data_IF_368329293088
#
_entry.id   IF_368329293088
#
_cell.length_a   1.000
_cell.length_b   1.000
_cell.length_c   1.000
_cell.angle_alpha   90.00
_cell.angle_beta   90.00
_cell.angle_gamma   90.00
#
_symmetry.space_group_name_H-M   'P 1'
#
loop_
_entity.id
_entity.type
_entity.pdbx_description
1 polymer ?
#
# COMPACT_ATOMS: atom_id res chain seq x y z
N UNK A 1 -10.30 13.57 -1.36
CA UNK A 1 -10.09 13.38 -2.85
C UNK A 1 -10.74 14.08 -3.55
N UNK A 2 -10.18 15.20 -4.58
CA UNK A 2 -10.75 15.97 -5.34
C UNK A 2 -11.36 15.80 -6.57
N UNK A 3 -11.89 16.56 -7.22
CA UNK A 3 -12.96 16.26 -8.24
C UNK A 3 -11.52 16.19 -9.81
N UNK A 4 -10.14 16.85 -9.43
CA UNK A 4 -8.76 16.83 -10.35
C UNK A 4 -8.25 15.19 -10.40
N UNK A 5 -8.31 14.77 -8.99
CA UNK A 5 -7.70 13.64 -8.57
C UNK A 5 -8.96 12.76 -8.76
N UNK A 6 -9.86 12.75 -9.38
CA UNK A 6 -10.85 11.66 -9.67
C UNK A 6 -10.98 11.48 -11.26
N UNK A 7 -10.72 12.61 -11.89
CA UNK A 7 -10.48 12.78 -13.48
C UNK A 7 -9.53 12.16 -14.17
N UNK A 8 -8.30 12.48 -13.15
CA UNK A 8 -6.78 11.94 -13.32
C UNK A 8 -6.84 10.33 -13.40
N UNK A 9 -7.85 9.96 -12.55
CA UNK A 9 -8.00 8.24 -12.14
C UNK A 9 -8.69 7.73 -13.51
N UNK A 10 -9.84 8.61 -13.28
CA UNK A 10 -10.70 7.50 -15.07
C UNK A 10 -9.65 8.31 -16.54
N UNK A 11 -9.34 9.13 -16.42
CA UNK A 11 -8.32 9.36 -18.09
C UNK A 11 -6.76 8.69 -17.71
N UNK A 12 -6.56 8.07 -16.95
CA UNK A 12 -5.76 6.58 -16.73
C UNK A 12 -6.11 5.58 -17.03
N UNK A 13 -7.34 4.81 -16.77
CA UNK A 13 -8.23 3.94 -17.28
C UNK A 13 -9.01 4.12 -18.28
N UNK A 14 -8.78 4.66 -18.91
CA UNK A 14 -9.23 4.94 -20.08
C UNK A 14 -10.80 5.54 -20.14
N UNK A 15 -11.23 5.80 -19.50
CA UNK A 15 -12.84 6.37 -19.09
C UNK A 15 -13.27 7.88 -19.54
N UNK A 16 -13.71 7.14 -20.91
CA UNK A 16 -14.20 8.96 -21.55
C UNK A 16 -14.88 10.14 -20.57
N UNK A 17 -15.62 9.37 -19.94
CA UNK A 17 -16.73 9.90 -19.08
C UNK A 17 -17.33 9.58 -17.56
N UNK A 18 -16.59 9.94 -16.65
CA UNK A 18 -16.86 9.11 -15.52
C UNK A 18 -18.25 10.26 -15.01
N UNK A 19 -19.23 9.16 -15.26
CA UNK A 19 -20.93 9.72 -15.06
C UNK A 19 -20.68 11.32 -14.28
N UNK A 20 -21.68 12.35 -14.03
CA UNK A 20 -21.94 13.33 -13.29
C UNK A 20 -22.21 12.84 -11.63
N UNK A 21 -22.07 11.53 -11.12
CA UNK A 21 -21.66 11.63 -9.95
C UNK A 21 -19.92 11.64 -9.54
N UNK A 22 -19.86 10.53 -8.12
CA UNK A 22 -18.25 10.46 -7.92
C UNK A 22 -17.46 9.72 -8.67
N UNK A 23 -16.32 9.42 -8.79
CA UNK A 23 -16.06 7.88 -9.13
C UNK A 23 -15.61 7.17 -8.03
N UNK A 24 -16.04 5.84 -7.98
CA UNK A 24 -16.05 4.45 -7.74
C UNK A 24 -14.98 3.50 -8.01
N UNK A 25 -15.20 2.83 -7.21
CA UNK A 25 -14.27 1.21 -7.40
C UNK A 25 -15.29 0.31 -8.37
N UNK A 26 -16.64 0.15 -8.19
CA UNK A 26 -17.44 -0.62 -8.82
C UNK A 26 -17.99 0.06 -9.99
N UNK A 27 -17.75 1.51 -9.56
CA UNK A 27 -18.21 2.49 -10.89
C UNK A 27 -17.22 2.08 -12.10
N UNK A 28 -15.85 2.28 -11.87
CA UNK A 28 -15.03 1.53 -12.32
C UNK A 28 -14.71 0.13 -13.14
N UNK A 29 -14.94 -0.87 -12.39
CA UNK A 29 -14.97 -1.71 -12.90
C UNK A 29 -15.74 -2.63 -13.80
N UNK A 30 -17.15 -1.56 -14.17
CA UNK A 30 -18.47 -1.46 -14.62
C UNK A 30 -18.30 -1.34 -16.56
N UNK A 31 -16.90 -0.28 -16.17
CA UNK A 31 -16.63 0.54 -17.46
C UNK A 31 -15.49 0.29 -18.05
N UNK A 32 -14.75 -0.50 -17.24
CA UNK A 32 -13.66 -1.44 -17.81
C UNK A 32 -13.45 -2.23 -18.61
N UNK A 33 -13.06 -2.19 -19.91
CA UNK A 33 -12.83 -3.59 -20.93
C UNK A 33 -11.52 -4.60 -20.04
N UNK A 34 -12.23 -5.69 -20.02
CA UNK A 34 -10.65 -6.92 -19.74
C UNK A 34 -10.13 -6.77 -21.01
N UNK A 35 -8.50 -6.42 -20.48
CA UNK A 35 -7.25 -6.91 -21.65
C UNK A 35 -6.25 -8.14 -21.42
N UNK A 36 -5.82 -8.99 -21.98
CA UNK A 36 -5.11 -9.97 -21.39
C UNK A 36 -3.88 -8.93 -21.30
N UNK A 37 -2.63 -9.01 -20.78
CA UNK A 37 -1.18 -8.53 -21.31
C UNK A 37 -0.74 -9.42 -20.73
N UNK A 38 0.07 -10.13 -21.39
CA UNK A 38 0.75 -11.29 -21.51
C UNK A 38 1.83 -11.08 -20.77
N UNK A 39 2.44 -9.47 -20.74
CA UNK A 39 3.75 -9.37 -19.56
C UNK A 39 3.49 -9.56 -18.24
N UNK A 40 2.47 -8.91 -18.17
CA UNK A 40 1.88 -9.40 -16.42
C UNK A 40 1.94 -11.22 -15.87
N UNK A 41 0.84 -11.04 -17.30
CA UNK A 41 0.13 -12.75 -16.70
C UNK A 41 1.84 -13.47 -16.59
N UNK A 42 2.86 -13.41 -17.57
CA UNK A 42 4.49 -14.24 -17.24
C UNK A 42 5.01 -14.00 -16.31
N UNK A 43 4.72 -12.71 -15.93
CA UNK A 43 5.30 -12.48 -14.33
C UNK A 43 4.89 -12.91 -13.31
N UNK A 44 3.52 -13.01 -13.30
CA UNK A 44 2.41 -13.91 -12.12
C UNK A 44 2.71 -15.02 -12.28
N UNK A 45 2.70 -15.45 -13.07
CA UNK A 45 3.64 -17.00 -13.55
C UNK A 45 4.80 -17.73 -12.84
N UNK A 46 6.14 -16.77 -13.22
CA UNK A 46 7.44 -16.77 -12.25
C UNK A 46 7.22 -16.80 -11.60
N UNK A 47 6.78 -15.41 -10.75
CA UNK A 47 6.42 -15.75 -9.13
C UNK A 47 6.08 -16.88 -8.80
N UNK A 48 5.10 -17.30 -9.03
CA UNK A 48 4.05 -18.19 -8.91
C UNK A 48 4.85 -19.51 -8.77
N UNK A 49 5.79 -19.67 -9.87
CA UNK A 49 7.10 -20.73 -10.28
C UNK A 49 8.17 -20.93 -9.13
N UNK A 50 8.64 -19.37 -9.06
CA UNK A 50 9.55 -19.37 -8.01
C UNK A 50 9.58 -19.48 -6.50
N UNK A 51 8.31 -19.57 -5.66
CA UNK A 51 7.82 -19.74 -4.82
C UNK A 51 7.23 -20.14 -4.14
N UNK A 52 6.72 -21.62 -5.22
CA UNK A 52 6.14 -22.76 -5.09
C UNK A 52 6.98 -23.61 -3.48
N UNK A 53 5.87 -23.62 -2.94
CA UNK A 53 6.39 -24.70 -1.88
C UNK A 53 7.63 -23.93 -0.54
N UNK A 54 7.76 -22.68 -0.60
CA UNK A 54 8.37 -21.91 0.21
C UNK A 54 7.46 -21.21 0.90
N UNK A 55 6.58 -20.78 1.15
CA UNK A 55 5.25 -19.81 1.59
C UNK A 55 4.61 -21.07 2.62
N UNK A 56 4.53 -20.31 3.93
CA UNK A 56 3.71 -21.22 4.58
C UNK A 56 2.62 -20.47 4.86
N UNK A 57 1.25 -21.11 4.10
CA UNK A 57 -0.44 -21.11 3.84
C UNK A 57 -0.96 -20.56 5.48
N UNK A 58 -0.45 -21.80 6.31
CA UNK A 58 -1.19 -21.14 7.73
C UNK A 58 -0.84 -20.09 8.38
N UNK A 59 0.60 -19.44 8.43
CA UNK A 59 1.11 -18.31 8.58
C UNK A 59 0.80 -16.96 7.82
N UNK A 60 0.84 -17.42 6.50
CA UNK A 60 0.13 -16.67 5.61
C UNK A 60 -1.34 -15.68 6.13
N UNK A 61 -2.11 -16.91 6.43
CA UNK A 61 -3.24 -17.03 6.38
C UNK A 61 -3.56 -16.18 8.34
N UNK A 62 -3.43 -16.95 9.33
CA UNK A 62 -2.86 -16.00 10.36
C UNK A 62 -2.95 -14.40 10.27
N UNK A 63 -1.45 -14.14 9.66
CA UNK A 63 -1.17 -13.13 9.89
C UNK A 63 -2.04 -12.00 8.95
N UNK A 64 -2.94 -12.86 7.64
CA UNK A 64 -3.57 -11.78 7.05
C UNK A 64 -4.73 -11.56 8.12
N UNK A 65 -5.14 -12.30 8.73
CA UNK A 65 -6.28 -12.23 9.55
C UNK A 65 -5.93 -10.91 11.01
N UNK A 66 -4.78 -11.35 10.97
CA UNK A 66 -4.21 -10.76 12.16
C UNK A 66 -4.17 -9.27 11.41
N UNK A 67 -3.73 -8.31 10.32
CA UNK A 67 -3.35 -7.64 9.11
C UNK A 67 -5.07 -6.70 9.67
N UNK A 68 -5.87 -7.58 9.29
CA UNK A 68 -7.30 -7.10 8.84
C UNK A 68 -8.08 -6.73 10.29
N UNK A 69 -7.82 -7.56 11.57
CA UNK A 69 -7.73 -6.98 12.67
C UNK A 69 -7.13 -5.48 13.29
N UNK A 70 -6.05 -5.18 12.51
CA UNK A 70 -5.17 -3.86 13.02
C UNK A 70 -5.79 -3.17 12.05
N UNK A 71 -6.23 -3.33 11.02
CA UNK A 71 -7.21 -2.54 10.48
C UNK A 71 -8.43 -2.04 10.78
N UNK A 72 -8.89 -3.02 11.46
CA UNK A 72 -10.55 -2.67 12.16
C UNK A 72 -10.27 -1.97 13.65
N UNK A 73 -8.83 -2.03 13.94
CA UNK A 73 -9.04 -1.03 15.27
C UNK A 73 -8.20 0.38 15.02
N UNK A 74 -7.97 0.84 14.12
CA UNK A 74 -7.67 2.30 13.58
C UNK A 74 -8.65 3.01 14.03
N UNK A 75 -9.80 2.49 13.89
CA UNK A 75 -10.77 3.91 14.64
C UNK A 75 -10.45 4.61 16.03
N UNK A 76 -10.58 2.93 16.80
CA UNK A 76 -10.23 3.09 18.22
C UNK A 76 -9.19 3.94 18.76
N UNK A 77 -7.99 3.27 17.50
CA UNK A 77 -7.02 4.47 17.80
C UNK A 77 -6.69 6.02 17.65
N UNK A 78 -7.48 6.60 16.77
CA UNK A 78 -8.18 7.61 16.15
C UNK A 78 -8.90 8.40 17.58
N UNK A 79 -9.65 7.77 18.45
CA UNK A 79 -10.66 7.99 19.54
C UNK A 79 -9.55 8.20 20.73
N UNK A 80 -8.76 7.35 20.82
CA UNK A 80 -7.54 7.56 21.58
C UNK A 80 -6.71 8.87 21.73
N UNK A 81 -6.92 9.56 20.86
CA UNK A 81 -5.98 10.60 20.77
C UNK A 81 -4.55 10.71 20.67
N UNK A 82 -3.91 11.39 21.21
CA UNK A 82 -2.24 11.18 21.37
C UNK A 82 -2.11 10.28 22.04
N UNK A 83 -0.76 9.53 22.10
CA UNK A 83 -0.21 8.14 22.53
C UNK A 83 0.46 8.74 23.75
N UNK A 84 0.04 8.11 24.82
CA UNK A 84 0.52 8.12 26.10
C UNK A 84 2.04 7.83 26.44
N UNK A 85 3.19 7.62 25.33
CA UNK A 85 4.21 7.14 25.11
C UNK A 85 4.99 6.28 23.38
N UNK A 86 5.66 6.36 24.01
CA UNK A 86 6.81 5.32 22.98
C UNK A 86 6.71 4.29 22.28
N UNK A 87 6.19 3.46 22.65
CA UNK A 87 5.20 2.16 22.95
C UNK A 87 4.01 2.52 23.08
N UNK A 88 3.04 2.42 21.99
CA UNK A 88 1.77 2.21 21.93
C UNK A 88 0.79 1.95 21.09
N UNK A 89 -0.42 2.49 20.61
CA UNK A 89 -1.60 1.55 19.73
C UNK A 89 -0.81 1.50 18.39
N UNK A 90 0.05 2.67 17.84
CA UNK A 90 0.57 2.58 16.49
C UNK A 90 1.09 1.10 16.52
N UNK A 91 2.44 0.81 17.22
CA UNK A 91 3.07 -0.22 17.28
C UNK A 91 2.37 -1.05 17.42
N UNK A 92 1.49 -1.01 18.27
CA UNK A 92 0.54 -2.70 18.26
C UNK A 92 -0.26 -2.79 16.76
N UNK A 93 -0.23 -2.05 16.07
CA UNK A 93 -1.07 -1.80 14.66
C UNK A 93 -0.12 -2.90 13.64
N UNK A 94 0.90 -2.38 13.94
CA UNK A 94 2.09 -2.56 12.97
C UNK A 94 2.75 -4.14 13.03
N UNK A 95 2.49 -4.62 14.66
CA UNK A 95 3.08 -5.80 14.75
C UNK A 95 2.69 -6.95 14.06
N UNK A 96 1.12 -7.36 13.73
CA UNK A 96 1.28 -8.49 12.44
C UNK A 96 2.01 -8.28 10.80
N UNK A 97 1.85 -7.37 10.39
CA UNK A 97 2.60 -6.94 9.50
C UNK A 97 4.34 -6.97 9.20
N UNK A 98 4.92 -7.27 10.70
CA UNK A 98 5.89 -7.55 10.76
C UNK A 98 6.24 -8.51 10.91
N UNK A 99 5.61 -9.77 11.45
CA UNK A 99 5.68 -11.17 11.37
C UNK A 99 5.35 -11.38 10.06
N UNK A 100 4.35 -10.80 8.98
CA UNK A 100 4.12 -11.44 7.52
C UNK A 100 5.67 -11.12 6.97
N UNK A 101 6.34 -9.83 7.59
CA UNK A 101 7.40 -9.22 6.46
C UNK A 101 8.78 -10.49 6.79
N UNK A 102 8.75 -10.81 8.12
CA UNK A 102 9.75 -11.85 8.42
C UNK A 102 9.59 -13.01 7.51
N UNK A 103 8.57 -13.44 7.92
CA UNK A 103 7.99 -15.07 7.08
C UNK A 103 8.15 -14.47 5.40
N UNK A 104 8.09 -13.38 4.63
CA UNK A 104 8.07 -13.27 3.44
C UNK A 104 9.82 -13.16 3.27
N UNK A 105 10.15 -12.04 3.77
CA UNK A 105 11.69 -12.69 3.90
C UNK A 105 12.55 -13.88 3.83
N UNK A 106 12.40 -14.26 5.44
CA UNK A 106 12.82 -15.98 5.21
C UNK A 106 12.53 -16.51 4.12
N UNK A 107 11.41 -16.52 3.36
CA UNK A 107 11.01 -17.28 1.78
C UNK A 107 11.49 -17.06 0.43
N UNK A 108 12.29 -15.57 0.87
CA UNK A 108 12.79 -15.35 -0.54
C UNK A 108 11.60 -14.48 -1.47
N UNK A 109 11.14 -14.31 -0.35
CA UNK A 109 9.44 -13.70 -1.28
C UNK A 109 9.83 -12.38 -2.18
N UNK A 110 10.29 -11.36 -1.39
CA UNK A 110 11.41 -10.21 -1.76
C UNK A 110 12.09 -9.67 -2.79
N UNK A 111 12.73 -10.99 -2.91
CA UNK A 111 14.13 -11.34 -4.10
C UNK A 111 13.06 -11.86 -5.15
N UNK A 112 12.47 -12.74 -5.10
CA UNK A 112 11.45 -13.37 -6.09
C UNK A 112 10.70 -11.92 -6.95
N UNK A 113 9.79 -10.79 -6.30
CA UNK A 113 9.37 -9.82 -6.78
C UNK A 113 10.51 -9.24 -7.42
N UNK A 114 11.46 -8.32 -6.74
CA UNK A 114 12.21 -7.84 -7.55
C UNK A 114 12.72 -8.27 -8.65
N UNK A 115 13.07 -9.63 -9.01
CA UNK A 115 13.42 -10.19 -10.45
C UNK A 115 12.63 -10.52 -11.35
N UNK A 116 10.73 -10.17 -10.70
CA UNK A 116 10.30 -10.88 -12.12
C UNK A 116 9.15 -9.17 -11.71
N UNK A 117 9.53 -8.68 -11.16
CA UNK A 117 8.08 -7.34 -10.83
C UNK A 117 8.72 -6.09 -12.27
N UNK A 118 8.28 -5.38 -13.06
CA UNK A 118 9.13 -4.11 -13.44
C UNK A 118 9.28 -3.02 -12.54
N UNK A 119 10.06 -1.97 -13.33
CA UNK A 119 10.00 -0.95 -12.68
C UNK A 119 8.48 -0.48 -12.81
N UNK A 120 8.34 0.57 -11.78
CA UNK A 120 7.01 1.78 -12.24
C UNK A 120 7.33 2.56 -13.26
N UNK A 121 6.53 2.44 -14.09
CA UNK A 121 6.06 3.25 -15.41
C UNK A 121 4.65 3.52 -15.53
N UNK A 122 4.61 4.77 -16.22
CA UNK A 122 2.99 4.95 -16.69
C UNK A 122 2.03 3.76 -17.24
N UNK A 123 2.88 3.14 -18.18
CA UNK A 123 2.34 1.72 -18.57
C UNK A 123 1.95 0.91 -17.66
N UNK A 124 2.83 0.40 -17.25
CA UNK A 124 2.59 -0.10 -16.01
C UNK A 124 1.82 0.09 -14.39
N UNK A 125 2.05 1.01 -14.22
CA UNK A 125 0.88 1.59 -13.36
C UNK A 125 -0.69 1.37 -14.03
N UNK A 126 -0.98 2.08 -15.41
CA UNK A 126 -2.01 1.58 -15.79
C UNK A 126 -2.85 0.65 -15.76
N UNK A 127 -1.92 -0.55 -16.34
CA UNK A 127 -2.08 -2.12 -16.29
C UNK A 127 -2.35 -2.20 -15.15
N UNK A 128 -1.67 -1.70 -13.96
CA UNK A 128 -1.75 -2.31 -12.39
C UNK A 128 -3.20 -1.47 -11.78
N UNK A 129 -3.84 -0.73 -11.90
CA UNK A 129 -5.14 -0.39 -11.21
C UNK A 129 -5.93 -0.61 -12.39
N UNK A 130 -5.34 -1.31 -13.77
CA UNK A 130 -6.89 -1.78 -14.30
C UNK A 130 -7.32 -2.86 -13.95
N UNK A 131 -6.23 -3.54 -14.07
CA UNK A 131 -6.02 -5.26 -13.10
C UNK A 131 -6.64 -5.35 -11.89
N UNK A 132 -6.34 -4.56 -10.94
CA UNK A 132 -6.77 -4.28 -9.62
C UNK A 132 -7.90 -3.92 -9.57
N UNK A 133 -8.53 -2.94 -10.22
CA UNK A 133 -10.30 -2.67 -10.73
C UNK A 133 -10.77 -3.99 -10.70
N UNK A 134 -10.18 -4.81 -11.40
CA UNK A 134 -10.66 -5.88 -12.43
C UNK A 134 -10.98 -7.02 -11.28
N UNK A 135 -10.02 -7.45 -10.42
CA UNK A 135 -10.06 -8.29 -9.51
C UNK A 135 -11.31 -8.21 -8.32
N UNK A 136 -12.23 -8.71 -8.45
CA UNK A 136 -13.34 -8.62 -7.71
C UNK A 136 -12.89 -9.95 -6.06
N UNK A 137 -12.38 -10.35 -6.15
CA UNK A 137 -11.34 -11.37 -4.36
C UNK A 137 -11.15 -9.68 -3.93
N UNK A 138 -10.21 -8.97 -4.23
CA UNK A 138 -9.31 -8.03 -3.72
C UNK A 138 -10.42 -6.94 -3.34
N UNK A 139 -11.36 -6.55 -4.50
CA UNK A 139 -12.16 -5.86 -3.76
C UNK A 139 -12.83 -5.80 -2.45
N UNK A 140 -13.73 -7.22 -3.11
CA UNK A 140 -14.43 -8.08 -1.64
C UNK A 140 -13.43 -8.46 -0.31
N UNK A 141 -12.14 -8.46 -0.32
CA UNK A 141 -11.64 -8.76 0.60
C UNK A 141 -10.96 -7.24 1.15
N UNK A 142 -11.09 -5.94 0.53
CA UNK A 142 -10.77 -4.83 1.01
C UNK A 142 -12.25 -4.17 1.61
N UNK A 143 -13.53 -4.26 1.33
CA UNK A 143 -14.63 -4.69 2.07
C UNK A 143 -14.76 -4.79 3.45
N UNK A 144 -14.62 -6.12 3.18
CA UNK A 144 -14.91 -7.28 4.64
C UNK A 144 -13.39 -6.89 5.31
N UNK A 145 -11.94 -5.77 5.74
CA UNK A 145 -11.42 -5.10 6.45
C UNK A 145 -12.00 -3.98 6.76
N UNK A 146 -13.06 -3.21 6.37
CA UNK A 146 -13.43 -2.16 6.46
C UNK A 146 -13.10 -1.14 5.74
N UNK A 147 -12.83 -1.38 4.94
CA UNK A 147 -12.20 -0.09 3.38
C UNK A 147 -13.76 0.37 3.08
N UNK A 148 -13.85 1.24 2.92
CA UNK A 148 -15.27 1.81 2.31
C UNK A 148 -14.77 2.47 0.75
N UNK A 149 -15.92 2.49 0.13
CA UNK A 149 -15.80 3.08 -1.29
C UNK A 149 -14.81 3.98 -1.19
N UNK A 150 -14.91 4.81 -0.78
CA UNK A 150 -14.21 6.35 -0.95
C UNK A 150 -12.39 5.96 -0.36
N UNK A 151 -12.54 5.03 0.40
CA UNK A 151 -11.18 4.47 0.87
C UNK A 151 -10.47 3.85 -0.31
N UNK A 152 -11.08 2.70 -0.71
CA UNK A 152 -10.68 2.17 -1.56
C UNK A 152 -10.53 2.45 -3.05
N UNK A 153 -11.11 3.71 -3.50
CA UNK A 153 -10.91 4.57 -4.47
C UNK A 153 -9.75 5.30 -4.34
N UNK A 154 -9.61 6.22 -3.20
CA UNK A 154 -8.29 6.72 -2.83
C UNK A 154 -7.17 5.92 -2.67
N UNK A 155 -7.03 4.75 -2.73
CA UNK A 155 -5.95 3.57 -2.73
C UNK A 155 -5.50 3.63 -4.08
N UNK A 156 -6.51 3.21 -5.30
CA UNK A 156 -6.87 3.57 -6.98
C UNK A 156 -5.76 4.67 -7.06
N UNK A 157 -6.40 5.74 -6.74
CA UNK A 157 -5.81 6.96 -6.81
C UNK A 157 -4.25 7.23 -6.48
N UNK A 158 -4.30 7.06 -5.22
CA UNK A 158 -2.79 6.93 -4.45
C UNK A 158 -1.78 6.40 -5.80
N UNK A 159 -2.16 4.78 -6.23
CA UNK A 159 -1.54 4.52 -7.46
C UNK A 159 -1.12 4.93 -8.51
N UNK A 160 -2.92 5.32 -9.10
CA UNK A 160 -2.83 5.95 -10.49
C UNK A 160 -2.30 7.08 -10.45
N UNK A 161 -2.28 7.93 -9.82
CA UNK A 161 -1.85 9.31 -9.53
C UNK A 161 -0.15 9.67 -9.75
N UNK A 162 0.32 8.90 -9.46
CA UNK A 162 1.79 9.35 -8.49
C UNK A 162 3.06 8.13 -9.24
N UNK A 163 2.35 8.15 -10.49
CA UNK A 163 3.58 7.16 -11.50
C UNK A 163 4.67 8.06 -11.56
N UNK A 164 5.23 9.19 -11.74
CA UNK A 164 6.01 9.53 -11.54
C UNK A 164 7.04 10.03 -10.61
N UNK A 165 6.50 9.51 -9.04
CA UNK A 165 7.09 9.46 -8.12
C UNK A 165 7.15 8.01 -7.41
N UNK A 166 6.25 7.05 -8.19
CA UNK A 166 6.73 6.15 -7.87
C UNK A 166 7.71 5.31 -8.72
N UNK A 167 8.04 5.82 -9.87
CA UNK A 167 9.58 6.11 -11.07
C UNK A 167 10.55 6.14 -10.59
N UNK A 168 10.66 6.84 -9.28
CA UNK A 168 11.94 6.84 -8.37
C UNK A 168 12.48 6.05 -7.40
N UNK A 169 11.25 4.83 -7.28
CA UNK A 169 11.54 3.66 -6.49
C UNK A 169 11.86 2.82 -7.45
N UNK A 170 13.32 2.36 -7.22
CA UNK A 170 13.79 1.72 -8.53
C UNK A 170 14.16 0.08 -8.11
N UNK A 171 13.97 -0.98 -8.46
CA UNK A 171 14.55 -2.42 -7.72
C UNK A 171 15.85 -2.40 -7.91
N UNK A 172 16.57 -3.14 -7.19
CA UNK A 172 17.40 -3.13 -6.10
C UNK A 172 18.55 -3.69 -7.49
N UNK A 173 18.26 -4.71 -7.91
CA UNK A 173 18.94 -5.64 -9.37
C UNK A 173 18.51 -4.22 -10.71
N UNK A 174 18.08 -3.32 -10.44
CA UNK A 174 18.24 -2.28 -11.46
C UNK A 174 18.34 -0.87 -11.59
N UNK A 175 19.48 -0.44 -10.26
CA UNK A 175 19.91 0.74 -9.65
C UNK A 175 21.29 0.79 -10.81
N UNK A 176 21.56 1.82 -11.59
CA UNK A 176 22.74 1.92 -12.16
C UNK A 176 24.23 2.09 -11.41
N UNK A 177 25.11 1.31 -12.41
CA UNK A 177 26.26 0.83 -11.57
C UNK A 177 26.93 2.65 -11.37
N UNK A 178 27.91 2.78 -10.73
CA UNK A 178 28.96 3.90 -10.49
C UNK A 178 28.00 5.11 -9.84
N UNK A 179 26.66 4.68 -9.08
CA UNK A 179 26.06 5.45 -7.68
C UNK A 179 26.77 5.65 -6.43
N UNK A 180 26.82 6.82 -5.89
CA UNK A 180 27.96 7.17 -4.53
C UNK A 180 27.49 5.93 -3.77
N UNK A 181 26.60 5.42 -3.64
CA UNK A 181 26.21 4.28 -2.23
C UNK A 181 26.24 2.74 -3.16
N UNK A 182 26.97 1.80 -1.94
CA UNK A 182 26.55 0.60 -2.16
C UNK A 182 25.48 -0.70 -2.76
N UNK A 183 25.22 0.07 -3.76
CA UNK A 183 24.17 -0.90 -4.47
C UNK A 183 23.66 -2.12 -4.08
N UNK A 184 24.67 -3.37 -3.86
CA UNK A 184 24.32 -4.84 -3.27
C UNK A 184 24.27 -4.68 -1.64
N UNK A 185 24.11 -3.53 -0.90
CA UNK A 185 23.47 -3.40 0.68
C UNK A 185 22.08 -2.68 0.67
N UNK A 186 21.30 -2.34 -0.80
CA UNK A 186 20.12 -2.21 -1.23
C UNK A 186 18.68 -2.74 -1.09
N UNK A 187 18.43 -2.77 0.27
CA UNK A 187 17.23 -4.47 0.05
C UNK A 187 16.19 -4.46 -0.89
N UNK A 188 15.67 -5.39 -2.31
CA UNK A 188 14.62 -5.35 -2.73
C UNK A 188 13.89 -4.28 -2.67
N UNK A 189 13.17 -3.64 -3.58
CA UNK A 189 12.01 -2.39 -3.41
C UNK A 189 10.63 -2.72 -2.80
N UNK A 190 9.93 -4.04 -3.18
CA UNK A 190 9.16 -4.28 -1.91
C UNK A 190 9.66 -4.74 -0.61
N UNK A 191 9.95 -5.42 -0.62
CA UNK A 191 10.94 -5.09 0.98
C UNK A 191 11.16 -3.52 1.44
N UNK A 192 11.90 -2.80 1.02
CA UNK A 192 11.57 -1.12 1.31
C UNK A 192 10.24 -0.81 1.45
N UNK A 193 9.40 -0.92 0.37
CA UNK A 193 7.83 -0.41 0.87
C UNK A 193 7.38 -1.11 1.81
N UNK A 194 7.20 -2.43 2.06
CA UNK A 194 6.37 -2.72 3.14
C UNK A 194 7.58 -2.25 4.19
N UNK A 195 8.62 -2.96 4.74
CA UNK A 195 9.22 -2.57 5.84
C UNK A 195 9.48 -1.11 6.06
N UNK A 196 9.48 -0.14 5.47
CA UNK A 196 9.25 1.28 5.48
C UNK A 196 8.15 1.57 5.96
N UNK A 197 6.84 1.06 5.23
CA UNK A 197 5.40 1.35 5.97
C UNK A 197 5.50 0.87 7.25
N UNK A 198 5.98 -0.19 7.83
CA UNK A 198 5.67 -0.25 8.82
C UNK A 198 6.86 0.20 10.19
N UNK A 199 7.69 1.01 9.98
CA UNK A 199 8.96 1.54 10.51
C UNK A 199 8.13 3.13 10.88
N UNK A 200 7.54 3.76 10.17
CA UNK A 200 6.78 4.42 10.17
C UNK A 200 5.41 4.18 10.74
N UNK A 201 4.57 3.45 10.62
CA UNK A 201 3.66 3.12 11.77
C UNK A 201 3.72 3.31 13.00
N UNK A 202 4.80 1.95 13.16
CA UNK A 202 5.63 2.02 14.84
C UNK A 202 6.52 3.28 15.27
N UNK A 203 6.87 4.23 14.21
CA UNK A 203 7.82 5.01 14.85
C UNK A 203 6.60 6.72 15.60
N UNK A 204 5.09 6.07 14.46
CA UNK A 204 3.92 7.03 15.14
C UNK A 204 3.71 7.57 16.69
N UNK A 205 3.72 6.18 17.49
CA UNK A 205 3.61 6.20 18.58
C UNK A 205 4.36 7.50 19.80
N UNK A 206 5.57 7.28 19.30
CA UNK A 206 6.73 8.05 19.44
C UNK A 206 6.85 10.04 19.30
N UNK A 207 6.22 9.98 18.05
CA UNK A 207 6.40 10.99 17.21
C UNK A 207 5.22 12.39 17.94
N UNK A 208 3.89 11.57 17.82
CA UNK A 208 2.84 11.90 18.45
C UNK A 208 2.72 12.54 20.06
N UNK A 209 3.57 11.31 20.91
CA UNK A 209 3.64 11.33 22.21
C UNK A 209 4.59 13.15 22.11
N UNK A 210 5.72 13.09 21.80
CA UNK A 210 6.80 13.56 21.37
C UNK A 210 6.44 15.11 21.37
N UNK A 211 5.18 15.40 20.01
CA UNK A 211 4.75 16.95 19.47
C UNK A 211 3.57 17.13 19.65
N UNK A 212 3.00 16.57 20.68
CA UNK A 212 1.41 15.90 20.69
C UNK A 212 0.98 17.62 21.03
N UNK A 213 1.75 18.90 21.82
CA UNK A 213 1.65 20.47 21.77
C UNK A 213 1.04 21.09 20.76
N UNK A 214 1.86 20.55 19.39
CA UNK A 214 1.68 21.46 18.10
C UNK A 214 0.36 20.67 17.48
N UNK A 215 0.18 19.49 17.25
CA UNK A 215 -0.63 18.69 16.90
C UNK A 215 -2.22 19.53 16.55
N UNK A 216 -2.64 18.91 15.24
CA UNK A 216 -4.38 19.21 15.69
C UNK A 216 -4.63 18.01 15.36
N UNK A 217 -6.34 18.10 15.36
CA UNK A 217 -7.01 16.85 15.14
C UNK A 217 -6.52 16.59 13.03
N UNK A 218 -6.37 17.49 12.39
CA UNK A 218 -6.17 17.08 11.52
C UNK A 218 -5.13 16.38 11.09
N UNK A 219 -4.05 16.13 12.01
CA UNK A 219 -2.32 15.90 11.78
C UNK A 219 -3.04 13.98 12.52
N UNK A 220 -3.82 14.25 13.27
CA UNK A 220 -4.14 13.33 13.99
C UNK A 220 -5.12 12.16 12.67
N UNK A 221 -5.97 12.69 12.21
CA UNK A 221 -6.64 12.35 11.32
C UNK A 221 -6.01 11.41 10.13
N UNK A 222 -4.66 12.89 9.63
CA UNK A 222 -3.90 12.01 8.74
C UNK A 222 -3.10 11.23 8.99
N UNK A 223 -2.73 10.95 10.51
CA UNK A 223 -1.56 9.69 11.03
C UNK A 223 -2.80 8.54 10.69
N UNK A 224 -3.61 8.56 10.58
CA UNK A 224 -4.98 7.31 10.86
C UNK A 224 -5.40 6.94 9.59
N UNK A 225 -5.68 7.95 8.93
CA UNK A 225 -5.61 7.55 7.38
C UNK A 225 -4.64 7.29 6.28
N UNK A 226 -3.34 7.38 6.65
CA UNK A 226 -2.38 7.17 6.26
C UNK A 226 -1.65 5.87 6.94
N UNK A 227 -1.98 5.32 8.16
CA UNK A 227 -1.86 4.27 8.79
C UNK A 227 -2.88 2.90 8.37
N UNK A 228 -3.70 3.45 7.87
CA UNK A 228 -4.76 2.16 7.13
C UNK A 228 -4.90 2.27 6.06
N UNK A 229 -4.31 3.45 5.20
CA UNK A 229 -3.69 2.60 3.52
C UNK A 229 -2.42 2.43 3.82
N UNK A 230 -1.55 2.32 4.73
CA UNK A 230 -0.48 1.35 4.65
C UNK A 230 -0.40 -0.57 4.92
N UNK A 231 -1.62 -0.26 6.04
CA UNK A 231 -2.26 -1.37 6.42
C UNK A 231 -2.96 -2.12 5.41
N UNK A 232 -3.75 -1.10 4.69
CA UNK A 232 -3.94 -1.55 3.30
C UNK A 232 -3.30 -2.37 2.37
N UNK A 233 -2.34 -1.60 1.99
CA UNK A 233 -1.21 -1.83 1.15
C UNK A 233 -0.63 -3.32 1.18
N UNK A 234 -0.41 -3.73 2.36
CA UNK A 234 -0.09 -4.52 3.47
C UNK A 234 -1.06 -5.92 3.27
N UNK A 235 -2.46 -5.69 3.89
CA UNK A 235 -3.52 -6.70 3.54
C UNK A 235 -3.79 -7.18 2.12
N UNK A 236 -3.73 -6.06 0.61
CA UNK A 236 -3.61 -6.58 -0.57
C UNK A 236 -2.48 -7.81 -0.77
N UNK A 237 -0.76 -7.25 -0.74
CA UNK A 237 -0.24 -8.37 -0.44
C UNK A 237 -0.25 -9.71 -0.47
N UNK A 238 -0.56 -9.57 1.30
CA UNK A 238 -1.13 -10.81 2.00
C UNK A 238 -2.09 -11.29 1.74
N UNK A 239 -3.05 -10.68 0.98
CA UNK A 239 -4.14 -11.11 0.15
C UNK A 239 -4.04 -12.11 -0.97
N UNK A 240 -2.88 -11.49 -1.84
CA UNK A 240 -2.31 -11.97 -2.62
C UNK A 240 -1.06 -13.17 -2.65
N UNK A 241 -0.33 -13.01 -1.66
CA UNK A 241 0.39 -14.23 -1.23
C UNK A 241 -0.38 -14.73 -0.84
N UNK A 242 -1.55 -14.88 0.12
CA UNK A 242 -2.46 -16.59 0.40
C UNK A 242 -2.63 -17.31 -1.06
N UNK A 243 -3.19 -16.34 -1.95
CA UNK A 243 -3.44 -17.15 -3.04
C UNK A 243 -2.26 -17.38 -3.47
N UNK A 244 -1.29 -16.82 -3.70
CA UNK A 244 -0.19 -18.04 -4.28
C UNK A 244 -0.19 -19.86 -3.85
N UNK A 245 -0.35 -19.87 -2.36
CA UNK A 245 -0.42 -20.84 -1.93
C UNK A 245 -1.91 -21.85 -1.09
N UNK A 246 -2.93 -20.75 -2.25
CA UNK A 246 -4.49 -21.31 -1.91
C UNK A 246 -5.02 -21.76 -3.17
N UNK A 247 -6.31 -21.09 -3.19
CA UNK A 247 -7.31 -21.57 -3.92
C UNK A 247 -6.99 -21.07 -5.50
N UNK A 248 -6.16 -20.15 -5.68
CA UNK A 248 -5.99 -19.19 -6.64
C UNK A 248 -6.88 -18.68 -7.71
N UNK A 249 -7.58 -17.85 -6.81
CA UNK A 249 -8.52 -17.07 -7.65
C UNK A 249 -7.75 -15.95 -8.24
N UNK A 250 -7.20 -15.45 -7.88
CA UNK A 250 -6.24 -14.51 -8.90
C UNK A 250 -5.98 -14.85 -10.22
N UNK A 251 -6.15 -14.48 -11.22
CA UNK A 251 -5.22 -14.36 -12.41
C UNK A 251 -3.78 -14.50 -12.08
N UNK A 252 -2.64 -14.47 -13.07
CA UNK A 252 -1.21 -14.02 -13.27
C UNK A 252 -1.02 -12.27 -13.19
N UNK A 253 -2.15 -12.35 -14.41
CA UNK A 253 -1.76 -10.60 -14.30
C UNK A 253 -2.46 -9.47 -12.90
N UNK A 254 -3.71 -10.50 -12.23
CA UNK A 254 -4.04 -9.88 -10.77
C UNK A 254 -2.89 -10.18 -10.00
N UNK A 255 -2.82 -11.02 -9.84
CA UNK A 255 -1.25 -11.38 -8.59
C UNK A 255 -0.14 -10.30 -8.99
N UNK A 256 0.46 -10.20 -10.37
CA UNK A 256 1.30 -9.45 -10.66
C UNK A 256 1.17 -7.33 -10.40
N UNK A 257 -0.74 -7.45 -10.51
CA UNK A 257 -1.22 -5.91 -10.26
C UNK A 257 -1.58 -5.99 -8.56
N UNK A 258 -1.78 -6.71 -7.76
CA UNK A 258 -1.55 -6.90 -6.22
C UNK A 258 -0.45 -6.80 -5.46
N UNK A 259 0.93 -7.06 -5.97
CA UNK A 259 1.59 -7.01 -5.40
C UNK A 259 2.20 -5.62 -5.66
N UNK A 260 2.55 -4.93 -6.85
CA UNK A 260 2.75 -4.09 -7.82
C UNK A 260 1.67 -2.66 -6.76
N UNK A 261 0.54 -2.68 -6.81
CA UNK A 261 -0.12 -1.79 -6.23
C UNK A 261 -0.37 -2.04 -4.73
N UNK A 262 0.01 -3.28 -4.03
CA UNK A 262 0.07 -2.86 -2.59
C UNK A 262 1.45 -2.13 -2.22
N UNK A 263 2.90 -2.00 -2.88
CA UNK A 263 3.77 -1.69 -2.53
C UNK A 263 3.57 -0.23 -2.99
N UNK A 264 2.85 0.07 -3.94
CA UNK A 264 3.33 1.29 -4.54
C UNK A 264 2.10 2.34 -3.72
N UNK A 265 0.71 1.59 -2.80
CA UNK A 265 0.45 2.31 -2.02
C UNK A 265 0.85 2.47 -0.68
N UNK A 266 2.03 1.40 -0.14
CA UNK A 266 2.85 1.53 1.21
C UNK A 266 4.08 2.56 0.53
N UNK A 267 3.97 2.88 -0.62
CA UNK A 267 5.23 3.38 -1.14
C UNK A 267 3.96 5.16 -0.70
N UNK A 268 3.60 5.25 -1.28
CA UNK A 268 2.70 6.65 -1.52
C UNK A 268 2.45 7.31 0.03
N UNK A 269 1.58 6.15 0.90
CA UNK A 269 0.74 6.36 1.87
C UNK A 269 1.98 7.23 2.97
N UNK A 270 3.33 5.95 2.88
CA UNK A 270 4.60 6.42 4.11
C UNK A 270 5.07 8.12 3.49
N UNK A 271 5.21 8.20 2.21
CA UNK A 271 5.36 10.16 2.03
C UNK A 271 4.59 10.55 2.11
N UNK A 272 3.04 10.73 2.49
CA UNK A 272 2.18 11.46 2.48
C UNK A 272 2.54 11.42 4.12
N UNK A 273 2.30 10.33 4.86
CA UNK A 273 2.17 10.21 6.48
C UNK A 273 3.64 11.43 6.46
N UNK A 274 4.81 11.25 6.19
CA UNK A 274 6.40 12.03 6.22
C UNK A 274 5.68 13.66 5.93
N UNK A 275 5.06 13.72 4.87
CA UNK A 275 4.81 15.79 5.02
C UNK A 275 3.41 15.83 6.06
N UNK A 276 2.42 15.59 5.85
CA UNK A 276 1.47 15.67 6.39
C UNK A 276 1.75 15.22 8.18
N UNK A 277 2.53 14.56 8.69
CA UNK A 277 2.25 14.09 10.09
C UNK A 277 3.44 14.61 11.21
N UNK A 278 4.61 14.40 10.30
CA UNK A 278 6.23 14.59 10.81
C UNK A 278 6.67 15.58 10.48
N UNK A 279 6.14 16.68 9.72
CA UNK A 279 6.84 17.69 8.95
C UNK A 279 6.18 18.51 9.18
N UNK A 280 5.45 18.80 10.62
CA UNK A 280 4.60 20.01 11.01
C UNK A 280 5.42 21.59 10.70
N UNK A 281 4.91 22.13 9.93
CA UNK A 281 5.32 23.30 9.73
C UNK A 281 4.56 24.44 10.48
N UNK A 282 4.62 26.13 10.55
CA UNK A 282 4.01 26.76 11.43
C UNK A 282 2.19 26.96 10.55
N UNK A 283 1.77 26.66 10.03
CA UNK A 283 0.66 26.76 9.05
C UNK A 283 -0.10 26.29 9.73
N UNK A 284 0.46 24.73 9.51
CA UNK A 284 -0.43 23.38 10.53
C UNK A 284 -0.39 22.69 12.28
N UNK A 285 0.02 23.64 12.41
CA UNK A 285 0.52 23.74 14.13
C UNK A 285 -0.69 23.97 14.96
N UNK A 286 -1.06 23.02 16.18
CA UNK A 286 -1.63 24.24 16.85
C UNK A 286 -1.26 25.23 17.05
N UNK A 287 -2.42 26.45 17.35
CA UNK A 287 -2.43 27.96 17.74
C UNK A 287 -1.58 28.16 18.95
N UNK A 288 -0.14 28.52 19.28
CA UNK A 288 0.29 28.78 20.48
C UNK A 288 -0.43 29.77 21.57
N UNK A 289 -0.35 28.78 22.93
CA UNK A 289 -1.57 29.68 23.98
C UNK A 289 -0.40 30.78 24.54
N UNK A 290 0.83 31.33 23.74
CA UNK A 290 1.37 32.44 24.48
C UNK A 290 1.24 33.85 23.85
N UNK A 291 -0.10 33.87 23.21
CA UNK A 291 -0.57 35.47 22.71
C UNK A 291 -0.93 35.65 23.38
#
# INVERSE_FOLDING_TARGET
MTAAEQRDLAAVLGVDDPSDGAVTWAGLAGQIEPRSDSSFASRGEAIRADLDGRLERDRLERERANIADAIGRVPAVRDGGVPDGMDGPYTALAAPGWRLYDHLLEAGFFESLDENLPRFTAGHIETTVRELVLAEPLSSALDGVGFDEAEKTALLTDVANNSERLARWVPSNQIPDGVEFETATVPPLHQRAMGGALLWIRGLDRHLSQYGVLLTDEILDDAVRYTKAMLGGLFVTATAACDLVGDRRLTDEQLTAAFTAGSAVQIVAQEELCHSVFYITDEMRAPSELR
#
